data_IF_642092982826
#
_entry.id   IF_642092982826
#
_cell.length_a   1.000
_cell.length_b   1.000
_cell.length_c   1.000
_cell.angle_alpha   90.00
_cell.angle_beta   90.00
_cell.angle_gamma   90.00
#
_symmetry.space_group_name_H-M   'P 1'
#
loop_
_entity.id
_entity.type
_entity.pdbx_description
1 polymer ?
#
# COMPACT_ATOMS: atom_id res chain seq x y z
N UNK A 1 -58.50 -5.03 -33.79
CA UNK A 1 -57.03 -5.68 -34.05
C UNK A 1 -56.22 -4.81 -33.99
N UNK A 2 -56.40 -3.87 -34.98
CA UNK A 2 -55.68 -2.89 -35.43
C UNK A 2 -54.99 -1.77 -34.47
N UNK A 3 -55.65 -1.57 -33.71
CA UNK A 3 -55.28 -0.54 -32.33
C UNK A 3 -54.76 -0.71 -31.45
N UNK A 4 -54.10 -1.71 -30.74
CA UNK A 4 -53.69 -2.69 -30.30
C UNK A 4 -52.38 -2.75 -30.79
N UNK A 5 -52.02 -2.74 -32.03
CA UNK A 5 -51.01 -3.08 -32.72
C UNK A 5 -49.97 -1.83 -32.36
N UNK A 6 -51.11 -0.72 -32.57
CA UNK A 6 -50.84 1.26 -32.91
C UNK A 6 -50.27 1.19 -31.60
N UNK A 7 -50.80 0.71 -30.08
CA UNK A 7 -50.58 1.21 -28.79
C UNK A 7 -49.14 0.30 -28.42
N UNK A 8 -49.06 -0.93 -29.05
CA UNK A 8 -47.69 -1.57 -28.27
C UNK A 8 -46.45 -0.68 -29.37
N UNK A 9 -46.49 -0.79 -30.62
CA UNK A 9 -45.73 0.41 -31.58
C UNK A 9 -45.06 1.72 -30.96
N UNK A 10 -46.38 2.36 -30.16
CA UNK A 10 -46.04 3.66 -29.60
C UNK A 10 -45.00 3.51 -28.09
N UNK A 11 -45.47 2.34 -27.67
CA UNK A 11 -45.20 2.27 -26.07
C UNK A 11 -43.69 1.60 -26.11
N UNK A 12 -43.16 0.75 -27.55
CA UNK A 12 -41.57 0.52 -27.87
C UNK A 12 -40.82 1.38 -28.11
N UNK A 13 -41.30 2.06 -29.00
CA UNK A 13 -40.83 3.90 -29.45
C UNK A 13 -40.24 4.63 -27.94
N UNK A 14 -40.92 4.84 -26.98
CA UNK A 14 -40.71 5.53 -25.30
C UNK A 14 -39.78 4.72 -24.80
N UNK A 15 -39.19 3.14 -25.00
CA UNK A 15 -37.97 2.66 -24.46
C UNK A 15 -37.03 3.28 -24.71
N UNK A 16 -36.66 3.78 -26.21
CA UNK A 16 -35.46 4.47 -26.31
C UNK A 16 -35.01 5.79 -25.52
N UNK A 17 -34.31 4.78 -24.60
CA UNK A 17 -33.72 6.03 -23.61
C UNK A 17 -32.35 6.36 -24.30
N UNK A 18 -31.95 7.98 -24.38
CA UNK A 18 -31.15 8.75 -24.74
C UNK A 18 -29.77 7.95 -23.95
N UNK A 19 -28.64 7.58 -23.67
CA UNK A 19 -27.62 7.63 -23.41
C UNK A 19 -26.90 8.72 -23.64
N UNK A 20 -26.57 9.92 -22.37
CA UNK A 20 -25.73 10.98 -22.52
C UNK A 20 -24.46 10.01 -21.75
N UNK A 21 -23.50 10.30 -22.71
CA UNK A 21 -22.16 10.29 -22.49
C UNK A 21 -21.75 11.09 -22.05
N UNK A 22 -21.42 11.39 -20.29
CA UNK A 22 -20.77 12.72 -19.86
C UNK A 22 -19.28 12.41 -19.95
N UNK A 23 -18.79 13.59 -20.59
CA UNK A 23 -17.62 13.12 -21.31
C UNK A 23 -17.44 14.10 -19.89
N UNK A 24 -16.54 13.56 -18.82
CA UNK A 24 -15.71 14.57 -17.26
C UNK A 24 -14.57 15.26 -18.17
N UNK A 25 -14.46 16.14 -18.14
CA UNK A 25 -13.15 16.98 -18.64
C UNK A 25 -12.07 16.48 -16.86
N UNK A 26 -11.15 15.82 -17.14
CA UNK A 26 -10.16 15.30 -16.10
C UNK A 26 -8.95 16.85 -17.03
N UNK A 27 -8.73 17.73 -15.65
CA UNK A 27 -7.40 18.01 -15.25
C UNK A 27 -6.57 17.53 -15.93
N UNK A 28 -5.42 17.55 -16.90
CA UNK A 28 -3.77 17.73 -17.41
C UNK A 28 -3.33 17.67 -16.12
N UNK A 29 -2.99 16.50 -15.55
CA UNK A 29 -1.55 16.69 -14.54
C UNK A 29 -0.74 16.71 -15.15
N UNK A 30 0.22 17.23 -14.52
CA UNK A 30 1.94 17.26 -14.92
C UNK A 30 2.35 15.87 -13.92
N UNK A 31 3.27 15.42 -14.97
CA UNK A 31 3.62 14.00 -14.58
C UNK A 31 4.82 14.21 -13.48
N UNK A 32 4.28 13.71 -12.49
CA UNK A 32 5.14 13.97 -11.02
C UNK A 32 6.04 12.85 -10.81
N UNK A 33 6.81 12.91 -9.90
CA UNK A 33 7.63 11.81 -9.63
C UNK A 33 6.54 11.10 -8.19
N UNK A 34 6.36 9.54 -7.95
CA UNK A 34 5.90 9.11 -7.17
C UNK A 34 6.95 8.38 -6.33
N UNK A 35 6.99 8.50 -5.19
CA UNK A 35 8.30 7.47 -4.29
C UNK A 35 7.06 6.79 -3.42
N UNK A 36 7.79 5.71 -3.63
CA UNK A 36 6.86 4.22 -2.55
C UNK A 36 8.20 3.89 -1.93
N UNK A 37 7.86 3.75 -0.30
CA UNK A 37 9.02 3.33 0.40
C UNK A 37 8.13 2.51 1.79
N UNK A 38 8.60 1.02 1.61
CA UNK A 38 8.10 0.24 2.72
C UNK A 38 9.22 -0.24 3.49
N UNK A 39 9.66 -0.21 4.47
CA UNK A 39 10.60 -0.62 5.71
C UNK A 39 10.26 -1.12 6.87
N UNK A 40 11.13 -2.50 7.16
CA UNK A 40 10.80 -3.08 8.32
C UNK A 40 12.52 -3.73 8.91
N UNK A 41 12.41 -3.96 10.28
CA UNK A 41 13.80 -4.02 10.36
C UNK A 41 14.25 -5.46 9.57
N UNK A 42 13.04 -6.62 9.42
CA UNK A 42 13.37 -7.69 8.88
C UNK A 42 13.37 -7.94 7.45
N UNK A 43 13.73 -6.50 6.78
CA UNK A 43 13.82 -6.16 4.95
C UNK A 43 14.90 -5.41 5.00
N UNK A 44 15.50 -5.57 3.98
CA UNK A 44 16.59 -4.72 3.44
C UNK A 44 15.41 -3.25 2.79
N UNK A 45 16.62 -2.21 2.98
CA UNK A 45 15.70 -1.23 2.18
C UNK A 45 15.67 -0.93 0.59
N UNK A 46 14.03 -0.91 0.27
CA UNK A 46 13.63 -0.90 -1.01
C UNK A 46 12.86 0.56 -1.41
N UNK A 47 13.16 1.38 -1.93
CA UNK A 47 12.25 2.56 -2.71
C UNK A 47 11.86 2.13 -4.56
N UNK A 48 10.85 2.43 -4.35
CA UNK A 48 9.97 2.57 -5.65
C UNK A 48 9.88 3.59 -6.15
N UNK A 49 10.61 4.00 -7.31
CA UNK A 49 9.84 5.29 -8.00
C UNK A 49 9.41 5.14 -9.46
N UNK A 50 8.26 6.08 -9.21
CA UNK A 50 7.92 6.06 -10.90
C UNK A 50 7.00 7.13 -10.93
N UNK A 51 6.22 7.46 -12.14
CA UNK A 51 5.76 8.19 -13.01
C UNK A 51 4.58 8.48 -12.74
N UNK A 52 3.65 9.58 -11.79
CA UNK A 52 2.19 9.76 -11.96
C UNK A 52 1.45 9.56 -13.66
N UNK A 53 0.78 8.92 -13.47
CA UNK A 53 0.21 9.33 -15.14
C UNK A 53 -1.31 9.61 -15.13
N UNK A 54 -1.78 10.33 -16.10
CA UNK A 54 -3.46 10.75 -15.63
C UNK A 54 -4.08 9.22 -16.21
N UNK A 55 -5.35 9.48 -15.68
CA UNK A 55 -6.58 8.77 -15.54
C UNK A 55 -6.83 8.47 -17.48
N UNK A 56 -6.54 9.60 -18.11
CA UNK A 56 -6.89 9.47 -19.61
C UNK A 56 -5.92 8.19 -20.02
N UNK A 57 -4.81 7.97 -19.81
CA UNK A 57 -3.98 6.63 -20.28
C UNK A 57 -4.61 5.78 -20.84
N UNK A 58 -5.30 5.23 -22.19
CA UNK A 58 -5.49 4.02 -22.14
C UNK A 58 -5.38 2.80 -21.68
N UNK A 59 -3.60 2.92 -21.51
CA UNK A 59 -3.30 2.09 -20.73
C UNK A 59 -2.20 2.68 -19.65
N UNK A 60 -2.77 2.65 -18.40
CA UNK A 60 -1.99 2.99 -17.34
C UNK A 60 -0.73 1.60 -16.92
N UNK A 61 0.65 2.05 -17.66
CA UNK A 61 1.37 1.36 -17.66
C UNK A 61 2.38 1.84 -16.51
N UNK A 62 2.34 0.96 -15.51
CA UNK A 62 3.82 1.55 -14.66
C UNK A 62 5.44 2.24 -15.41
N UNK A 63 5.56 3.35 -14.76
CA UNK A 63 7.13 3.55 -15.54
C UNK A 63 7.76 3.86 -14.46
N UNK A 64 8.89 3.00 -14.34
CA UNK A 64 9.76 3.21 -13.50
C UNK A 64 10.90 4.10 -13.66
N UNK A 65 11.44 4.74 -12.88
CA UNK A 65 12.51 5.61 -12.86
C UNK A 65 14.24 5.33 -12.30
N UNK A 66 14.66 5.16 -13.32
CA UNK A 66 15.54 4.88 -13.21
C UNK A 66 16.87 5.44 -13.57
N UNK A 67 16.76 7.07 -13.58
CA UNK A 67 17.61 7.82 -13.21
C UNK A 67 17.47 9.21 -12.02
N UNK A 68 17.40 8.67 -11.21
CA UNK A 68 17.33 9.14 -9.80
C UNK A 68 18.45 8.93 -8.68
N UNK A 69 19.15 9.59 -7.67
CA UNK A 69 20.23 8.77 -6.61
C UNK A 69 19.08 9.29 -5.74
N UNK A 70 18.59 7.90 -4.79
CA UNK A 70 18.28 7.67 -3.80
C UNK A 70 19.03 7.74 -2.34
N UNK A 71 19.14 8.55 -1.58
CA UNK A 71 19.89 8.53 -0.21
C UNK A 71 18.72 8.46 0.88
N UNK A 72 19.62 7.33 2.14
CA UNK A 72 18.68 7.32 3.27
C UNK A 72 19.78 7.61 4.29
N UNK A 73 19.68 8.66 5.35
CA UNK A 73 20.38 9.16 6.02
C UNK A 73 20.09 8.87 7.57
N UNK A 74 20.23 8.13 8.55
CA UNK A 74 19.65 8.26 9.74
C UNK A 74 19.49 9.37 10.30
N UNK A 75 18.55 9.95 11.33
CA UNK A 75 18.82 11.56 12.64
C UNK A 75 19.38 11.50 13.17
N UNK A 76 20.50 10.18 13.47
CA UNK A 76 21.41 10.55 14.76
C UNK A 76 22.64 10.59 13.78
N UNK A 77 22.93 10.53 12.40
CA UNK A 77 24.16 10.98 11.28
C UNK A 77 24.77 9.71 11.53
N UNK A 78 24.36 8.51 11.81
CA UNK A 78 25.16 6.79 12.09
C UNK A 78 25.42 6.48 10.51
N UNK A 79 24.37 7.01 9.86
CA UNK A 79 23.98 6.07 9.07
C UNK A 79 23.57 7.50 6.99
N UNK A 80 24.84 6.94 6.34
CA UNK A 80 23.97 7.60 4.91
C UNK A 80 24.09 6.20 3.89
N UNK A 81 23.07 5.74 3.46
CA UNK A 81 23.35 5.05 2.55
C UNK A 81 22.45 5.62 0.84
N UNK A 82 23.69 4.92 0.03
CA UNK A 82 23.01 5.40 -1.27
C UNK A 82 22.47 3.90 -1.60
N UNK A 83 21.19 4.10 -2.39
CA UNK A 83 20.31 2.87 -2.65
C UNK A 83 20.97 2.38 -4.47
N UNK A 84 21.07 1.51 -4.88
CA UNK A 84 21.16 0.88 -5.59
C UNK A 84 20.09 0.67 -6.50
N UNK A 85 20.12 1.10 -8.26
CA UNK A 85 19.14 0.88 -8.98
C UNK A 85 18.98 -0.62 -9.88
N UNK A 86 17.85 -1.58 -9.32
CA UNK A 86 17.74 -3.15 -9.71
C UNK A 86 16.67 -2.84 -11.02
N UNK A 87 16.95 -1.97 -11.63
CA UNK A 87 15.37 -2.15 -12.87
C UNK A 87 14.23 -1.58 -12.54
N UNK A 88 13.31 -1.12 -13.59
CA UNK A 88 11.88 -0.51 -13.28
C UNK A 88 11.08 0.24 -11.98
N UNK A 89 12.45 0.88 -11.56
CA UNK A 89 12.25 1.89 -10.50
C UNK A 89 12.20 1.52 -9.23
N UNK A 90 12.89 0.50 -8.96
CA UNK A 90 13.13 0.02 -7.78
C UNK A 90 14.84 0.30 -7.25
N UNK A 91 14.94 0.75 -6.29
CA UNK A 91 16.46 1.02 -5.49
C UNK A 91 16.34 0.48 -4.13
N UNK A 92 17.58 -0.39 -4.16
CA UNK A 92 17.99 -1.02 -2.65
C UNK A 92 19.01 -1.13 -1.95
N UNK A 93 19.15 -1.62 -1.18
CA UNK A 93 20.08 -1.65 -0.16
C UNK A 93 20.71 -3.11 -0.48
N UNK A 94 22.22 -3.03 0.16
CA UNK A 94 23.13 -4.21 -0.01
C UNK A 94 23.01 -4.37 1.37
N UNK A 95 22.38 -5.50 2.35
CA UNK A 95 22.50 -6.14 3.61
C UNK A 95 22.28 -5.45 4.45
N UNK A 96 21.66 -4.03 4.46
CA UNK A 96 21.60 -2.84 5.19
C UNK A 96 20.02 -2.96 5.60
N UNK A 97 20.03 -3.31 6.96
CA UNK A 97 18.28 -3.08 7.84
C UNK A 97 18.39 -1.95 8.45
N UNK A 98 17.05 -1.27 8.14
CA UNK A 98 16.29 -0.22 8.97
C UNK A 98 16.14 -0.95 10.55
N UNK A 99 16.45 -0.14 11.52
CA UNK A 99 17.27 -0.17 12.87
C UNK A 99 16.06 -0.25 14.05
N UNK A 100 15.42 -0.55 14.85
CA UNK A 100 14.23 -0.10 15.76
C UNK A 100 14.65 0.67 16.15
N UNK A 101 13.67 1.90 16.49
CA UNK A 101 14.06 3.30 17.45
C UNK A 101 14.86 3.86 16.54
N UNK A 102 14.55 4.56 15.14
CA UNK A 102 15.53 5.05 14.83
C UNK A 102 14.51 5.55 14.03
N UNK A 103 14.65 7.09 13.58
CA UNK A 103 14.42 8.02 12.43
C UNK A 103 15.22 8.04 11.41
N UNK A 104 14.46 7.99 10.29
CA UNK A 104 15.41 8.30 8.69
C UNK A 104 14.83 9.01 7.89
N UNK A 105 15.59 9.59 7.13
CA UNK A 105 15.17 10.49 5.94
C UNK A 105 15.18 10.10 4.84
N UNK A 106 14.83 10.40 3.72
CA UNK A 106 14.82 9.34 2.53
C UNK A 106 15.07 10.57 1.67
N UNK A 107 16.19 11.06 0.54
CA UNK A 107 16.17 11.88 0.06
C UNK A 107 16.22 11.11 -1.64
N UNK A 108 15.08 11.80 -2.37
CA UNK A 108 15.53 11.76 -4.02
C UNK A 108 15.77 13.08 -4.68
N UNK A 109 16.77 12.64 -5.56
CA UNK A 109 17.52 13.78 -6.27
C UNK A 109 17.54 12.92 -7.90
N UNK A 110 16.70 14.40 -8.46
CA UNK A 110 16.93 13.73 -10.20
C UNK A 110 17.13 14.97 -11.05
N UNK A 111 18.04 14.81 -11.88
CA UNK A 111 18.66 15.54 -12.94
C UNK A 111 17.41 16.80 -13.24
N UNK A 112 17.28 17.87 -13.44
CA UNK A 112 16.13 18.76 -13.95
C UNK A 112 14.87 18.57 -13.52
N UNK A 113 14.69 17.74 -12.30
CA UNK A 113 13.22 17.63 -11.15
C UNK A 113 13.89 18.39 -9.90
N UNK A 114 12.87 18.69 -9.49
CA UNK A 114 12.75 19.39 -7.60
C UNK A 114 13.22 17.73 -6.75
N UNK A 115 14.26 17.81 -6.18
CA UNK A 115 14.55 16.71 -4.97
C UNK A 115 13.04 16.67 -4.10
N UNK A 116 13.41 15.32 -3.39
CA UNK A 116 11.81 15.05 -2.64
C UNK A 116 12.40 14.78 -1.43
N UNK A 117 11.73 14.66 -0.08
CA UNK A 117 12.84 14.26 0.57
C UNK A 117 11.35 13.34 1.86
N UNK A 118 11.26 12.77 2.80
CA UNK A 118 10.49 11.89 3.44
C UNK A 118 11.18 11.99 4.59
N UNK A 119 10.64 11.76 5.61
CA UNK A 119 10.96 10.89 6.85
C UNK A 119 9.91 10.39 7.45
N UNK A 120 10.69 8.98 7.88
CA UNK A 120 9.61 8.05 9.01
C UNK A 120 10.73 7.18 9.87
N UNK A 121 9.56 7.02 11.16
CA UNK A 121 10.34 6.16 11.85
C UNK A 121 10.42 4.98 12.11
N UNK A 122 10.98 4.23 12.77
CA UNK A 122 11.08 2.61 12.46
C UNK A 122 10.60 2.12 14.26
N UNK A 123 9.50 2.04 14.32
CA UNK A 123 9.28 1.51 15.99
C UNK A 123 9.74 0.72 16.45
N UNK A 124 9.78 0.99 17.70
CA UNK A 124 10.47 -0.27 18.94
C UNK A 124 9.94 -1.28 19.15
N UNK A 125 10.41 -1.96 19.06
CA UNK A 125 10.27 -3.60 18.94
C UNK A 125 8.88 -3.08 20.79
N UNK A 126 7.99 -4.29 20.67
CA UNK A 126 7.26 -4.32 22.03
C UNK A 126 7.24 -6.11 22.24
N UNK A 127 7.11 -5.89 23.57
CA UNK A 127 6.96 -7.03 24.26
C UNK A 127 5.46 -7.95 24.39
N UNK A 128 6.06 -9.20 23.34
CA UNK A 128 4.40 -9.24 23.57
C UNK A 128 4.75 -11.04 23.84
N UNK A 129 3.66 -10.85 24.65
CA UNK A 129 3.33 -12.60 26.18
C UNK A 129 1.99 -12.79 25.56
N UNK A 130 1.84 -13.71 25.00
CA UNK A 130 0.69 -14.75 24.93
C UNK A 130 0.43 -16.13 25.39
N UNK A 131 -1.06 -16.56 26.18
CA UNK A 131 -0.95 -17.54 26.60
C UNK A 131 -2.14 -18.12 25.87
N UNK A 132 -2.29 -19.31 25.58
CA UNK A 132 -3.35 -19.96 25.29
C UNK A 132 -3.79 -21.28 25.96
N UNK A 133 -5.48 -21.36 25.93
CA UNK A 133 -6.14 -22.62 26.67
C UNK A 133 -6.74 -23.49 25.46
N UNK A 134 -6.48 -24.52 25.31
CA UNK A 134 -7.77 -25.87 24.83
C UNK A 134 -8.75 -26.23 25.50
N UNK A 135 -10.15 -25.72 24.80
CA UNK A 135 -11.47 -25.92 25.43
C UNK A 135 -12.29 -26.76 24.70
N UNK A 136 -12.40 -28.14 25.53
CA UNK A 136 -13.11 -28.93 24.67
C UNK A 136 -14.83 -28.04 24.31
N UNK A 137 -15.07 -27.83 22.99
CA UNK A 137 -16.46 -26.95 22.75
C UNK A 137 -17.32 -27.42 22.54
N UNK A 138 -17.83 -28.80 21.79
CA UNK A 138 -18.52 -29.69 21.44
C UNK A 138 -17.93 -31.01 21.47
N UNK A 139 -19.27 -31.98 21.87
CA UNK A 139 -18.94 -33.51 21.49
C UNK A 139 -20.06 -34.15 20.79
N UNK A 140 -19.87 -34.14 19.75
CA UNK A 140 -20.86 -34.78 18.60
C UNK A 140 -20.73 -36.06 18.44
N UNK A 141 -21.69 -37.07 19.51
CA UNK A 141 -21.55 -38.30 19.89
C UNK A 141 -21.96 -39.48 18.77
N UNK A 142 -22.62 -38.62 17.47
CA UNK A 142 -23.03 -39.48 16.35
C UNK A 142 -21.70 -39.27 15.28
N UNK A 143 -20.05 -38.68 15.32
CA UNK A 143 -19.63 -38.85 14.76
C UNK A 143 -17.95 -39.29 15.02
N UNK A 144 -18.21 -39.37 16.67
CA UNK A 144 -17.06 -39.51 17.80
C UNK A 144 -16.02 -38.29 17.50
N UNK A 145 -16.57 -37.25 16.93
CA UNK A 145 -15.72 -35.87 16.52
C UNK A 145 -15.44 -35.16 17.94
N UNK A 146 -14.76 -34.18 18.19
CA UNK A 146 -14.32 -33.51 19.54
C UNK A 146 -14.11 -32.44 18.90
N UNK A 147 -14.89 -31.22 18.83
CA UNK A 147 -14.13 -29.83 18.20
C UNK A 147 -13.42 -29.28 19.63
N UNK A 148 -12.49 -29.10 19.02
CA UNK A 148 -11.60 -27.94 20.08
C UNK A 148 -10.98 -26.50 19.79
N UNK A 149 -11.95 -25.84 20.66
CA UNK A 149 -11.30 -24.21 20.93
C UNK A 149 -9.87 -23.58 21.53
N UNK A 150 -9.75 -23.23 20.42
CA UNK A 150 -8.14 -22.37 20.94
C UNK A 150 -8.60 -20.64 21.70
N UNK A 151 -8.38 -20.67 23.01
CA UNK A 151 -8.78 -19.40 23.30
C UNK A 151 -7.51 -19.02 23.55
N UNK A 152 -6.79 -17.65 22.73
CA UNK A 152 -5.43 -16.98 22.57
C UNK A 152 -5.90 -15.95 23.66
N UNK A 153 -4.93 -15.44 24.26
CA UNK A 153 -5.32 -13.88 24.83
C UNK A 153 -3.72 -13.44 24.52
N UNK A 154 -3.33 -12.33 24.08
CA UNK A 154 -2.50 -11.34 24.02
C UNK A 154 -2.13 -10.31 24.78
N UNK A 155 -1.18 -10.24 25.23
CA UNK A 155 -1.26 -9.16 26.24
C UNK A 155 0.10 -8.34 25.76
N UNK A 156 -0.07 -7.10 25.86
CA UNK A 156 0.99 -6.39 24.83
C UNK A 156 1.27 -5.34 25.70
N UNK A 157 2.69 -5.48 26.16
CA UNK A 157 3.56 -4.07 27.04
C UNK A 157 3.58 -2.87 26.41
N UNK A 158 2.36 -2.11 26.48
CA UNK A 158 2.50 -0.67 25.62
C UNK A 158 3.67 0.21 26.43
N UNK A 159 4.63 1.01 25.76
CA UNK A 159 5.34 1.79 26.28
C UNK A 159 4.44 3.30 26.17
N UNK A 160 4.57 3.73 27.81
CA UNK A 160 3.56 5.32 27.43
C UNK A 160 4.19 6.62 26.90
N UNK A 161 5.25 6.48 26.69
CA UNK A 161 5.81 7.17 25.45
C UNK A 161 6.24 6.99 24.12
N UNK A 162 5.72 7.31 22.96
CA UNK A 162 6.15 6.81 21.83
C UNK A 162 4.91 6.65 20.67
N UNK A 163 5.26 6.87 19.41
CA UNK A 163 4.26 6.32 18.12
C UNK A 163 4.29 4.48 17.93
N UNK A 164 3.06 4.28 18.95
CA UNK A 164 2.85 2.75 18.77
C UNK A 164 2.10 2.45 17.31
N UNK A 165 2.18 1.45 16.36
CA UNK A 165 1.80 0.70 15.23
C UNK A 165 1.98 -0.82 16.09
N UNK A 166 0.32 -1.44 15.77
CA UNK A 166 0.01 -2.23 16.09
C UNK A 166 -0.62 -3.01 14.79
N UNK A 167 0.06 -4.22 14.61
CA UNK A 167 -1.03 -4.93 12.86
C UNK A 167 -1.75 -5.79 13.35
#
# INVERSE_FOLDING_TARGET
MFNRVRYLVVLSAALVGCETTLEIELPSVKPATVVNSYFTPDSVWSVHLSRAQSLRAEQARFVGISDAQVTITSKDGNLELILDHFGEGVYRATMIHPKPGTEYQLNVARFGHPSLQAHDYVPTEIEVEYTYKLVEAAHLAVFETVYVEAHVTVSLKDKEEGRNYYK
#
